data_IF_232540289449
#
_entry.id   IF_232540289449
#
_cell.length_a   1.000
_cell.length_b   1.000
_cell.length_c   1.000
_cell.angle_alpha   90.00
_cell.angle_beta   90.00
_cell.angle_gamma   90.00
#
_symmetry.space_group_name_H-M   'P 1'
#
loop_
_entity.id
_entity.type
_entity.pdbx_description
1 polymer ?
#
# COMPACT_ATOMS: atom_id res chain seq x y z
N UNK A 1 -14.33 -51.49 -16.26
CA UNK A 1 -15.38 -51.29 -15.18
C UNK A 1 -14.77 -50.42 -14.57
N UNK A 2 -14.58 -49.01 -15.07
CA UNK A 2 -14.07 -48.04 -14.47
C UNK A 2 -15.07 -47.31 -13.55
N UNK A 3 -15.43 -46.66 -12.47
CA UNK A 3 -16.18 -46.47 -11.14
C UNK A 3 -16.08 -45.11 -11.94
N UNK A 4 -16.51 -44.40 -12.23
CA UNK A 4 -17.24 -42.48 -12.11
C UNK A 4 -16.82 -42.09 -10.70
N UNK A 5 -16.04 -41.82 -10.19
CA UNK A 5 -16.21 -41.23 -8.89
C UNK A 5 -16.68 -39.72 -9.29
N UNK A 6 -17.83 -39.57 -9.20
CA UNK A 6 -18.31 -37.93 -8.77
C UNK A 6 -17.48 -37.16 -7.76
N UNK A 7 -17.12 -35.69 -8.28
CA UNK A 7 -16.31 -34.92 -7.62
C UNK A 7 -17.24 -34.16 -6.66
N UNK A 8 -17.53 -34.41 -5.51
CA UNK A 8 -18.66 -33.93 -4.19
C UNK A 8 -18.54 -31.91 -4.67
N UNK A 9 -19.81 -31.67 -4.81
CA UNK A 9 -20.48 -30.68 -5.43
C UNK A 9 -19.74 -29.42 -4.49
N UNK A 10 -19.03 -28.83 -4.31
CA UNK A 10 -18.52 -27.54 -3.84
C UNK A 10 -19.95 -26.97 -3.18
N UNK A 11 -20.00 -26.96 -1.79
CA UNK A 11 -21.34 -25.96 -1.67
C UNK A 11 -21.23 -25.00 -1.61
N UNK A 12 -22.19 -24.30 -2.32
CA UNK A 12 -22.36 -22.74 -2.11
C UNK A 12 -21.98 -22.39 -1.04
N UNK A 13 -21.08 -21.73 -0.68
CA UNK A 13 -20.58 -20.66 0.71
C UNK A 13 -21.44 -19.64 0.91
N UNK A 14 -22.43 -19.79 1.93
CA UNK A 14 -23.66 -19.26 1.96
C UNK A 14 -22.81 -17.74 2.48
N UNK A 15 -23.03 -16.02 1.93
CA UNK A 15 -22.25 -15.16 1.73
C UNK A 15 -22.39 -14.86 3.16
N UNK A 16 -21.26 -14.39 3.70
CA UNK A 16 -20.94 -14.07 5.71
C UNK A 16 -22.12 -13.00 5.71
N UNK A 17 -23.05 -13.82 6.84
CA UNK A 17 -23.79 -12.43 7.51
C UNK A 17 -22.98 -10.94 7.87
N UNK A 18 -23.40 -9.70 7.16
CA UNK A 18 -23.41 -8.56 7.18
C UNK A 18 -23.30 -8.31 8.81
N UNK A 19 -22.02 -7.71 9.05
CA UNK A 19 -22.01 -7.03 10.37
C UNK A 19 -23.02 -6.01 10.44
N UNK A 20 -23.62 -5.68 12.05
CA UNK A 20 -24.12 -4.85 12.14
C UNK A 20 -23.84 -3.29 12.76
N UNK A 21 -22.15 -2.95 12.23
CA UNK A 21 -21.77 -1.76 12.37
C UNK A 21 -20.76 -1.82 11.17
N UNK A 22 -20.22 -0.48 11.15
CA UNK A 22 -19.02 -0.36 10.28
C UNK A 22 -17.84 -0.73 10.41
N UNK A 23 -16.90 -1.54 9.79
CA UNK A 23 -15.27 -1.52 10.79
C UNK A 23 -14.46 -1.23 9.47
N UNK A 24 -14.17 0.49 9.70
CA UNK A 24 -12.98 1.03 8.78
C UNK A 24 -12.01 0.78 8.95
N UNK A 25 -10.92 0.84 8.40
CA UNK A 25 -9.25 1.25 8.30
C UNK A 25 -9.11 2.32 8.99
N UNK A 26 -8.27 2.78 10.48
CA UNK A 26 -8.07 4.38 10.56
C UNK A 26 -6.26 3.93 10.24
N UNK A 27 -5.47 3.55 11.65
CA UNK A 27 -4.11 3.59 11.32
C UNK A 27 -3.63 2.36 10.60
N UNK A 28 -2.60 2.66 10.15
CA UNK A 28 -1.48 1.29 9.98
C UNK A 28 -0.22 2.48 10.57
N UNK A 29 0.29 0.88 11.30
CA UNK A 29 1.46 1.91 12.10
C UNK A 29 3.13 0.92 11.12
N UNK A 30 4.14 2.14 10.42
CA UNK A 30 5.15 1.34 9.74
C UNK A 30 6.01 1.63 10.71
N UNK A 31 6.78 0.76 10.89
CA UNK A 31 8.10 1.00 11.89
C UNK A 31 9.17 1.46 11.70
N UNK A 32 9.91 2.57 12.11
CA UNK A 32 10.97 3.52 11.82
C UNK A 32 12.37 3.13 12.77
N UNK A 33 13.34 3.71 12.45
CA UNK A 33 14.00 3.56 13.47
C UNK A 33 14.63 5.07 13.81
N UNK A 34 14.33 6.19 13.02
CA UNK A 34 14.33 7.60 13.36
C UNK A 34 12.97 8.15 12.68
N UNK A 35 12.77 8.72 13.85
CA UNK A 35 11.13 9.43 13.68
C UNK A 35 11.55 11.21 12.75
N UNK A 36 12.54 11.47 13.57
CA UNK A 36 13.02 13.26 12.43
C UNK A 36 12.73 12.73 10.98
N UNK A 37 13.90 11.70 10.69
CA UNK A 37 14.24 11.18 9.59
C UNK A 37 12.79 11.24 8.33
N UNK A 38 11.83 9.63 9.44
CA UNK A 38 10.27 9.61 9.06
C UNK A 38 9.61 11.15 8.68
N UNK A 39 9.41 11.65 9.39
CA UNK A 39 9.27 13.09 9.42
C UNK A 39 9.47 13.69 8.33
N UNK A 40 10.17 14.18 8.33
CA UNK A 40 10.87 14.96 7.24
C UNK A 40 10.86 14.04 5.77
N UNK A 41 10.67 12.67 5.60
CA UNK A 41 10.36 12.02 4.50
C UNK A 41 9.02 11.94 3.46
N UNK A 42 7.76 11.89 4.58
CA UNK A 42 6.50 11.76 4.60
C UNK A 42 6.18 12.84 4.20
N UNK A 43 6.53 13.91 5.25
CA UNK A 43 6.21 15.64 4.51
C UNK A 43 6.48 15.84 3.16
N UNK A 44 8.03 15.37 2.76
CA UNK A 44 8.40 15.64 1.71
C UNK A 44 7.54 14.93 0.38
N UNK A 45 6.21 13.90 1.08
CA UNK A 45 5.45 13.17 -0.11
C UNK A 45 4.30 14.09 0.12
N UNK A 46 4.17 15.25 0.93
CA UNK A 46 3.23 15.85 0.49
C UNK A 46 2.15 16.20 1.16
N UNK A 47 2.25 14.47 2.54
CA UNK A 47 0.88 13.78 3.57
C UNK A 47 0.81 14.93 4.78
N UNK A 48 -0.14 15.01 4.69
CA UNK A 48 -0.49 16.29 6.24
C UNK A 48 -0.04 15.11 7.19
N UNK A 49 0.89 16.24 8.12
CA UNK A 49 1.32 15.45 9.25
C UNK A 49 -0.31 16.22 10.23
N UNK A 50 -0.60 15.06 11.15
CA UNK A 50 -1.66 14.72 12.12
C UNK A 50 -1.11 15.40 13.29
N UNK A 51 -0.53 14.77 13.39
CA UNK A 51 0.06 14.68 15.28
C UNK A 51 1.85 14.54 15.08
N UNK A 52 2.64 15.10 15.91
CA UNK A 52 3.64 14.82 16.73
C UNK A 52 3.42 15.31 17.85
N UNK A 53 3.57 13.89 18.72
CA UNK A 53 3.55 13.96 20.07
C UNK A 53 4.94 13.01 20.67
N UNK A 54 5.70 14.18 20.96
CA UNK A 54 7.37 13.46 22.18
C UNK A 54 6.53 13.75 23.53
N UNK A 55 6.93 12.35 24.18
CA UNK A 55 6.45 12.10 25.60
C UNK A 55 8.11 12.41 26.05
N UNK A 56 8.63 12.86 27.85
CA UNK A 56 9.24 13.00 28.39
C UNK A 56 9.96 11.56 28.54
N UNK A 57 9.88 10.14 28.32
CA UNK A 57 10.04 9.11 28.44
C UNK A 57 10.70 8.61 27.19
N UNK A 58 10.96 9.23 26.11
CA UNK A 58 11.80 8.92 25.08
C UNK A 58 10.49 8.41 24.17
N UNK A 59 9.33 8.29 23.88
CA UNK A 59 8.13 7.68 23.95
C UNK A 59 7.66 8.94 22.47
N UNK A 60 7.90 8.79 21.30
CA UNK A 60 7.10 9.62 19.80
C UNK A 60 6.43 9.11 19.46
N UNK A 61 5.04 9.45 18.87
CA UNK A 61 4.36 9.28 17.95
C UNK A 61 4.45 10.41 17.13
N UNK A 62 4.69 10.30 15.61
CA UNK A 62 4.32 11.07 14.61
C UNK A 62 2.61 10.38 13.72
N UNK A 63 1.81 10.71 13.39
CA UNK A 63 1.09 10.74 12.28
C UNK A 63 0.78 11.22 11.11
N UNK A 64 0.86 10.97 9.68
CA UNK A 64 0.46 11.15 8.95
C UNK A 64 -0.68 10.35 7.86
N UNK A 65 -1.41 11.50 7.21
CA UNK A 65 -2.85 11.11 6.56
C UNK A 65 -2.34 11.42 4.85
N UNK A 66 -2.24 10.57 4.32
CA UNK A 66 -1.50 10.95 2.57
C UNK A 66 -2.97 11.73 2.16
N UNK A 67 -3.21 11.94 1.00
CA UNK A 67 -3.99 13.28 0.62
C UNK A 67 -5.36 12.03 -0.41
N UNK A 68 -6.16 12.65 0.51
CA UNK A 68 -7.36 11.48 -0.22
C UNK A 68 -7.68 10.61 0.24
N UNK A 69 -6.91 9.83 1.66
CA UNK A 69 -6.86 8.90 2.29
C UNK A 69 -7.84 9.22 3.32
N UNK A 70 -8.67 7.85 3.96
CA UNK A 70 -9.41 8.07 4.86
C UNK A 70 -8.58 6.71 6.32
N UNK A 71 -7.93 6.37 5.68
CA UNK A 71 -6.24 5.58 6.97
C UNK A 71 -5.73 6.65 6.79
N UNK A 72 -4.90 6.91 7.96
CA UNK A 72 -3.73 7.50 8.41
C UNK A 72 -2.46 6.30 8.71
N UNK A 73 -1.16 6.79 8.47
CA UNK A 73 -0.17 6.00 9.11
C UNK A 73 0.30 7.10 9.90
N UNK A 74 0.85 5.50 10.55
CA UNK A 74 1.58 6.50 12.61
C UNK A 74 2.84 5.91 12.68
N UNK A 75 3.93 6.57 13.18
CA UNK A 75 5.39 6.07 12.97
C UNK A 75 5.80 6.67 14.35
N UNK A 76 6.82 5.85 15.15
CA UNK A 76 7.19 6.24 16.31
C UNK A 76 8.51 5.40 16.88
N UNK A 77 8.38 6.29 18.02
CA UNK A 77 9.91 4.97 19.19
C UNK A 77 8.09 4.16 20.15
N UNK A 78 8.46 2.64 20.55
CA UNK A 78 7.84 1.68 20.85
C UNK A 78 6.41 1.74 20.42
N UNK A 79 6.21 1.90 19.22
CA UNK A 79 4.86 1.98 18.84
C UNK A 79 4.64 0.25 18.31
N UNK A 80 5.35 -0.73 17.84
CA UNK A 80 5.35 -2.01 17.21
C UNK A 80 6.91 -2.34 18.02
N UNK A 81 6.32 -3.83 17.83
CA UNK A 81 7.52 -4.76 18.14
C UNK A 81 8.16 -5.06 16.93
N UNK A 82 7.37 -4.76 15.54
CA UNK A 82 8.29 -5.21 14.26
C UNK A 82 9.25 -4.57 14.10
N UNK A 83 10.13 -4.76 13.26
CA UNK A 83 11.53 -4.78 13.24
C UNK A 83 11.44 -3.66 11.86
N UNK A 84 12.03 -2.25 11.98
CA UNK A 84 12.29 -1.28 10.98
C UNK A 84 12.43 -1.51 9.76
N UNK A 85 11.65 -1.06 8.96
CA UNK A 85 11.94 -1.40 7.64
C UNK A 85 11.33 -3.05 7.08
N UNK A 86 10.27 -3.28 7.66
CA UNK A 86 9.97 -4.77 7.32
C UNK A 86 8.56 -4.38 7.04
N UNK A 87 7.62 -3.05 6.67
CA UNK A 87 6.50 -2.71 6.01
C UNK A 87 6.25 -3.27 5.02
N UNK A 88 5.31 -4.20 4.11
CA UNK A 88 5.55 -4.67 2.79
C UNK A 88 3.96 -4.62 2.53
N UNK A 89 3.47 -4.08 1.15
CA UNK A 89 2.37 -4.68 0.60
C UNK A 89 1.40 -3.48 1.22
N UNK A 90 2.07 -2.07 1.39
CA UNK A 90 1.59 -1.11 1.51
C UNK A 90 0.67 0.25 -0.03
N UNK A 91 -0.04 -0.11 -0.17
CA UNK A 91 -0.86 0.44 -1.91
C UNK A 91 -0.97 1.78 -1.23
N UNK A 92 -1.40 3.08 -2.20
CA UNK A 92 -1.42 3.58 -2.64
C UNK A 92 -1.98 4.32 -3.89
N UNK A 93 -3.50 4.57 -3.98
CA UNK A 93 -4.11 4.41 -5.08
C UNK A 93 -3.42 5.84 -5.60
N UNK A 94 -3.53 5.62 -6.95
CA UNK A 94 -3.53 7.64 -8.06
C UNK A 94 -4.27 7.14 -9.25
N UNK A 95 -4.57 7.93 -9.82
CA UNK A 95 -5.07 8.20 -10.96
C UNK A 95 -4.59 8.13 -12.11
N UNK A 96 -3.33 8.96 -12.16
CA UNK A 96 -2.23 8.87 -13.29
C UNK A 96 -1.12 8.21 -12.75
N UNK A 97 -0.59 7.32 -13.08
CA UNK A 97 0.60 6.44 -12.29
C UNK A 97 2.20 7.43 -12.65
N UNK A 98 2.17 7.77 -14.29
CA UNK A 98 3.07 8.50 -14.83
C UNK A 98 3.25 9.89 -14.41
N UNK A 99 2.16 10.37 -14.21
CA UNK A 99 1.96 11.72 -13.79
C UNK A 99 2.41 11.56 -12.05
N UNK A 100 2.07 11.27 -10.94
CA UNK A 100 2.67 10.39 -9.68
C UNK A 100 4.04 10.15 -9.60
N UNK A 101 4.65 9.45 -10.70
CA UNK A 101 5.91 8.90 -10.59
C UNK A 101 6.80 10.64 -10.43
N UNK A 102 6.63 10.79 -11.75
CA UNK A 102 7.04 12.44 -11.90
C UNK A 102 7.04 13.56 -10.97
N UNK A 103 6.09 13.50 -10.22
CA UNK A 103 5.71 14.54 -9.01
C UNK A 103 6.77 14.14 -7.76
N UNK A 104 6.90 12.45 -7.16
CA UNK A 104 7.42 12.19 -6.60
C UNK A 104 8.85 11.68 -6.96
N UNK A 105 9.53 11.83 -8.16
CA UNK A 105 10.63 12.37 -8.31
C UNK A 105 11.34 13.62 -8.53
N UNK A 106 10.42 14.45 -8.60
CA UNK A 106 10.76 15.62 -8.50
C UNK A 106 11.66 16.18 -7.17
N UNK A 107 10.77 15.35 -6.33
CA UNK A 107 10.96 15.41 -5.10
C UNK A 107 11.95 14.82 -4.25
N UNK A 108 12.55 14.46 -5.07
CA UNK A 108 14.12 13.55 -4.83
C UNK A 108 13.42 12.03 -4.06
N UNK A 109 12.56 11.87 -4.56
CA UNK A 109 11.62 10.16 -4.24
C UNK A 109 12.20 8.81 -5.34
N UNK A 110 13.27 8.18 -4.51
CA UNK A 110 13.36 7.27 -5.60
C UNK A 110 12.41 6.05 -6.12
N UNK A 111 11.26 6.21 -7.07
CA UNK A 111 10.35 5.31 -7.56
C UNK A 111 10.90 4.68 -8.90
N UNK A 112 10.66 3.14 -8.66
CA UNK A 112 10.53 2.39 -9.92
C UNK A 112 10.32 2.92 -11.32
N UNK A 113 11.02 2.56 -12.35
CA UNK A 113 9.79 2.45 -14.23
C UNK A 113 8.74 1.86 -12.76
N UNK A 114 7.57 1.94 -13.77
CA UNK A 114 6.23 1.51 -14.08
C UNK A 114 6.38 0.40 -14.36
N UNK A 115 5.34 -0.94 -13.81
CA UNK A 115 5.64 -1.93 -14.08
C UNK A 115 3.91 -2.84 -14.22
N UNK A 116 4.00 -3.87 -14.75
CA UNK A 116 2.60 -4.46 -14.77
C UNK A 116 2.75 -6.03 -14.95
N UNK A 117 1.88 -7.07 -14.43
CA UNK A 117 2.16 -8.24 -14.47
C UNK A 117 1.85 -8.65 -16.30
N UNK A 118 2.39 -9.63 -16.39
CA UNK A 118 2.03 -10.24 -17.96
C UNK A 118 1.13 -10.89 -18.12
N UNK A 119 0.17 -11.38 -16.79
CA UNK A 119 -1.25 -12.37 -17.55
C UNK A 119 -2.24 -11.71 -16.11
N UNK A 120 -1.90 -10.54 -15.88
CA UNK A 120 -3.27 -10.32 -14.48
C UNK A 120 -3.25 -8.47 -14.27
N UNK A 121 -4.16 -8.57 -13.02
CA UNK A 121 -4.01 -7.31 -12.24
C UNK A 121 -3.66 -7.58 -10.70
N UNK A 122 -3.00 -8.10 -10.49
CA UNK A 122 -2.30 -8.68 -9.51
C UNK A 122 -0.86 -8.64 -9.71
N UNK A 123 0.59 -8.20 -9.20
CA UNK A 123 1.73 -8.70 -8.98
C UNK A 123 2.23 -9.38 -8.04
N UNK A 124 3.31 -10.66 -8.27
CA UNK A 124 3.51 -11.30 -7.06
C UNK A 124 5.07 -10.60 -6.38
N UNK A 125 4.79 -11.42 -5.39
CA UNK A 125 6.16 -10.66 -4.39
C UNK A 125 7.22 -10.58 -4.71
N UNK A 126 7.71 -12.08 -5.49
CA UNK A 126 8.75 -12.25 -6.36
C UNK A 126 9.00 -11.65 -7.40
N UNK A 127 8.32 -10.60 -8.32
CA UNK A 127 8.35 -10.38 -9.67
C UNK A 127 8.43 -10.67 -10.60
N UNK A 128 8.23 -12.31 -10.28
CA UNK A 128 8.48 -12.85 -11.47
C UNK A 128 7.32 -13.18 -13.03
N UNK A 129 6.52 -12.32 -12.60
CA UNK A 129 5.82 -12.20 -13.81
C UNK A 129 5.98 -10.31 -13.74
N UNK A 130 6.81 -9.68 -13.05
CA UNK A 130 6.53 -7.94 -13.65
C UNK A 130 6.87 -7.62 -14.99
N UNK A 131 6.78 -7.05 -15.98
CA UNK A 131 7.07 -6.60 -17.28
C UNK A 131 7.20 -5.24 -17.34
N UNK A 132 7.72 -4.64 -17.25
CA UNK A 132 8.60 -2.98 -17.43
C UNK A 132 7.63 -2.44 -18.14
N UNK A 133 7.12 -1.07 -17.48
CA UNK A 133 5.86 0.01 -18.73
C UNK A 133 4.70 -0.23 -17.81
N UNK A 134 3.90 0.69 -18.35
CA UNK A 134 2.43 0.63 -17.84
C UNK A 134 1.63 -0.55 -18.48
N UNK A 135 0.46 -0.73 -18.27
CA UNK A 135 -0.64 -2.27 -18.24
C UNK A 135 -0.66 -1.52 -20.04
N UNK A 136 -0.44 -2.05 -20.78
CA UNK A 136 -1.12 -1.84 -22.68
C UNK A 136 -2.17 -1.49 -22.76
N UNK A 137 -3.37 -2.13 -21.96
CA UNK A 137 -4.75 -1.55 -22.46
C UNK A 137 -4.99 -0.85 -21.32
N UNK A 138 -4.05 -0.17 -20.24
CA UNK A 138 -4.47 0.85 -19.36
C UNK A 138 -5.20 0.61 -18.42
N UNK A 139 -5.71 -1.02 -18.20
CA UNK A 139 -6.27 -1.31 -17.39
C UNK A 139 -6.63 -0.80 -15.93
N UNK A 140 -7.66 -0.35 -15.21
CA UNK A 140 -8.11 -0.01 -14.02
C UNK A 140 -6.90 -1.49 -13.03
N UNK A 141 -6.41 -0.94 -12.10
CA UNK A 141 -5.78 -1.86 -11.56
C UNK A 141 -4.37 -2.48 -11.82
N UNK A 142 -3.96 -2.01 -12.92
CA UNK A 142 -3.35 -3.01 -13.70
C UNK A 142 -1.70 -2.26 -13.90
N UNK A 143 -1.88 -1.41 -13.16
CA UNK A 143 -0.32 -0.75 -13.94
C UNK A 143 0.52 0.02 -12.35
N UNK A 144 1.67 -0.39 -11.62
CA UNK A 144 2.00 -0.35 -10.57
C UNK A 144 3.65 0.59 -10.42
N UNK A 145 3.92 1.16 -9.58
CA UNK A 145 5.43 1.76 -9.43
C UNK A 145 5.33 1.41 -7.81
N UNK A 146 6.80 1.32 -7.73
CA UNK A 146 7.50 0.89 -6.20
C UNK A 146 8.34 1.91 -5.64
N UNK A 147 8.01 2.54 -4.53
CA UNK A 147 9.36 3.14 -3.48
C UNK A 147 9.62 3.05 -2.49
N UNK A 148 10.99 3.42 -1.58
CA UNK A 148 10.76 2.68 -0.61
C UNK A 148 11.08 3.87 0.67
N UNK A 149 10.63 3.83 2.06
CA UNK A 149 11.22 4.91 2.86
C UNK A 149 12.71 5.18 3.16
N UNK A 150 12.97 5.59 4.23
CA UNK A 150 14.78 5.76 4.26
C UNK A 150 14.99 4.35 5.22
N UNK A 151 13.83 3.61 5.83
CA UNK A 151 14.14 2.28 6.80
C UNK A 151 13.83 1.08 6.02
N UNK A 152 13.53 1.54 4.58
CA UNK A 152 12.75 0.62 3.81
C UNK A 152 11.65 0.02 3.86
N UNK A 153 10.72 0.63 4.50
CA UNK A 153 9.21 0.12 4.37
C UNK A 153 9.35 0.37 2.35
N UNK A 154 8.38 -0.25 2.65
CA UNK A 154 7.70 -0.34 0.94
C UNK A 154 6.39 0.02 0.77
N UNK A 155 6.22 0.77 -0.31
CA UNK A 155 5.11 1.35 -1.08
C UNK A 155 4.78 1.05 -2.58
N UNK A 156 3.78 0.97 -2.85
CA UNK A 156 3.24 0.53 -4.11
C UNK A 156 2.36 1.75 -4.23
N UNK A 157 2.15 2.42 -5.52
CA UNK A 157 1.60 3.31 -6.05
C UNK A 157 0.73 2.39 -7.35
N UNK A 158 -0.55 2.40 -6.72
CA UNK A 158 -1.14 1.69 -8.25
C UNK A 158 -2.14 2.68 -8.82
N UNK A 159 -2.43 2.31 -10.41
CA UNK A 159 -3.24 3.39 -10.66
C UNK A 159 -4.62 2.49 -11.04
N UNK A 160 -5.78 3.05 -10.13
CA UNK A 160 -6.71 2.96 -10.38
C UNK A 160 -8.07 3.71 -11.07
N UNK A 161 -8.35 3.83 -12.44
CA UNK A 161 -8.84 4.80 -12.85
C UNK A 161 -10.34 4.43 -12.49
N UNK A 162 -10.92 3.18 -12.56
CA UNK A 162 -12.32 3.21 -12.51
C UNK A 162 -12.28 1.71 -11.08
N UNK A 163 -12.93 1.70 -10.32
CA UNK A 163 -13.24 1.03 -9.75
C UNK A 163 -13.99 -0.31 -9.37
N UNK A 164 -13.89 -1.43 -8.92
CA UNK A 164 -14.58 -2.62 -9.14
C UNK A 164 -15.94 -1.98 -8.60
N UNK A 165 -16.90 -3.34 -9.15
CA UNK A 165 -18.25 -3.03 -7.79
C UNK A 165 -18.07 -3.44 -6.76
N UNK A 166 -18.62 -2.38 -5.54
CA UNK A 166 -18.99 -2.79 -4.14
C UNK A 166 -17.65 -2.18 -3.77
N UNK A 167 -16.23 -1.19 -3.95
CA UNK A 167 -15.37 -0.87 -3.59
C UNK A 167 -15.23 0.74 -3.79
#
# INVERSE_FOLDING_TARGET
>A
MFSDRELPAMSASESPRPLPFDMTLEIVVVPVTDVDRAKQFYANLGWRLDADFPAPDGFRVIQFTPPGSGCSVMMGSNLTSASAGTARGLYLVVRDLAAARAELLSRGVDVSEPFHDAGGIFHRADGSRDVVGLNPERKSYGSFARFSDPDGNEWFLQEITQRLPGR
#
